data_IF_190125718450
#
_entry.id   IF_190125718450
#
_cell.length_a   1.000
_cell.length_b   1.000
_cell.length_c   1.000
_cell.angle_alpha   90.00
_cell.angle_beta   90.00
_cell.angle_gamma   90.00
#
_symmetry.space_group_name_H-M   'P 1'
#
loop_
_entity.id
_entity.type
_entity.pdbx_description
1 polymer ?
#
# COMPACT_ATOMS: atom_id res chain seq x y z
N UNK A 1 34.83 -20.00 24.72
CA UNK A 1 33.62 -20.89 24.63
C UNK A 1 32.85 -19.96 25.24
N UNK A 2 32.53 -18.81 25.85
CA UNK A 2 31.51 -17.88 26.18
C UNK A 2 30.63 -17.15 25.29
N UNK A 3 31.99 -16.75 24.21
CA UNK A 3 31.35 -16.05 23.02
C UNK A 3 30.68 -16.78 21.75
N UNK A 4 31.40 -18.26 21.43
CA UNK A 4 30.55 -19.11 20.88
C UNK A 4 29.43 -19.50 21.03
N UNK A 5 28.83 -19.78 22.58
CA UNK A 5 27.28 -19.98 23.32
C UNK A 5 26.45 -18.74 22.78
N UNK A 6 26.99 -17.21 22.70
CA UNK A 6 26.10 -16.25 22.95
C UNK A 6 25.90 -16.28 21.21
N UNK A 7 26.90 -16.52 20.38
CA UNK A 7 26.67 -15.98 19.11
C UNK A 7 25.40 -17.50 18.56
N UNK A 8 25.69 -18.63 18.80
CA UNK A 8 24.65 -19.67 18.70
C UNK A 8 23.26 -19.28 18.77
N UNK A 9 23.03 -19.07 20.35
CA UNK A 9 21.68 -18.03 20.74
C UNK A 9 21.18 -16.74 20.03
N UNK A 10 22.58 -15.78 19.13
CA UNK A 10 21.70 -15.17 19.06
C UNK A 10 20.70 -15.33 17.19
N UNK A 11 21.87 -16.52 16.48
CA UNK A 11 21.52 -16.82 15.39
C UNK A 11 20.05 -17.86 15.29
N UNK A 12 19.83 -18.63 16.81
CA UNK A 12 18.92 -19.37 16.93
C UNK A 12 17.41 -18.50 16.87
N UNK A 13 17.64 -17.33 17.76
CA UNK A 13 16.91 -15.99 17.79
C UNK A 13 16.52 -15.18 16.73
N UNK A 14 17.56 -15.31 15.86
CA UNK A 14 16.95 -14.14 14.47
C UNK A 14 16.32 -15.55 14.13
N UNK A 15 16.98 -17.19 13.71
CA UNK A 15 15.72 -17.82 13.01
C UNK A 15 14.52 -17.87 13.64
N UNK A 16 14.85 -18.13 14.85
CA UNK A 16 12.87 -17.67 15.32
C UNK A 16 12.53 -16.79 15.00
N UNK A 17 12.87 -15.80 14.74
CA UNK A 17 12.54 -14.25 14.82
C UNK A 17 11.86 -14.44 13.45
N UNK A 18 12.74 -14.67 12.43
CA UNK A 18 12.63 -14.57 10.88
C UNK A 18 11.37 -16.22 10.55
N UNK A 19 11.46 -17.03 11.53
CA UNK A 19 10.06 -17.97 11.16
C UNK A 19 8.82 -17.39 11.32
N UNK A 20 8.69 -16.67 12.66
CA UNK A 20 7.66 -16.34 13.26
C UNK A 20 7.12 -14.80 12.53
N UNK A 21 7.75 -14.05 12.11
CA UNK A 21 7.90 -13.13 10.92
C UNK A 21 6.86 -13.44 9.86
N UNK A 22 7.37 -14.83 9.70
CA UNK A 22 7.02 -15.61 7.96
C UNK A 22 5.64 -15.94 8.66
N UNK A 23 5.33 -16.37 10.05
CA UNK A 23 3.97 -16.99 10.17
C UNK A 23 2.98 -15.89 10.50
N UNK A 24 3.34 -14.51 10.45
CA UNK A 24 3.11 -13.68 10.34
C UNK A 24 2.29 -12.87 9.46
N UNK A 25 0.59 -12.49 8.85
CA UNK A 25 0.03 -11.94 8.21
C UNK A 25 0.05 -10.19 8.09
N UNK A 26 0.46 -9.90 9.26
CA UNK A 26 0.45 -8.58 9.33
C UNK A 26 2.32 -7.77 9.27
N UNK A 27 1.91 -6.35 8.94
CA UNK A 27 3.12 -5.62 9.59
C UNK A 27 2.99 -5.35 10.96
N UNK A 28 4.41 -5.35 11.59
CA UNK A 28 4.32 -5.44 12.88
C UNK A 28 4.19 -3.57 13.49
N UNK A 29 4.32 -2.97 12.35
CA UNK A 29 4.21 -1.20 12.82
C UNK A 29 2.65 -0.63 12.63
N UNK A 30 2.50 -1.34 11.23
CA UNK A 30 1.05 -0.61 11.00
C UNK A 30 -0.21 -1.36 10.84
N UNK A 31 -0.09 -2.62 11.37
CA UNK A 31 -1.23 -3.84 11.68
C UNK A 31 -2.01 -3.61 10.38
N UNK A 32 -1.35 -3.41 9.37
CA UNK A 32 -2.14 -4.09 8.41
C UNK A 32 -1.71 -4.91 7.69
N UNK A 33 -2.12 -5.65 6.68
CA UNK A 33 -1.45 -6.93 6.04
C UNK A 33 0.29 -6.64 5.51
N UNK A 34 0.90 -7.86 5.50
CA UNK A 34 2.41 -7.76 5.10
C UNK A 34 2.43 -7.80 3.73
N UNK A 35 3.23 -7.70 2.87
CA UNK A 35 3.75 -7.79 2.00
C UNK A 35 3.56 -9.26 1.21
N UNK A 36 3.58 -10.22 1.53
CA UNK A 36 3.44 -12.00 1.54
C UNK A 36 1.97 -12.17 1.19
N UNK A 37 1.11 -11.57 2.06
CA UNK A 37 -0.31 -12.26 2.54
C UNK A 37 -0.89 -11.50 1.25
N UNK A 38 -0.92 -10.18 0.85
CA UNK A 38 -1.30 -9.18 0.11
C UNK A 38 -0.88 -10.11 -1.45
N UNK A 39 0.13 -10.94 -1.54
CA UNK A 39 0.80 -11.45 -2.81
C UNK A 39 0.02 -12.52 -2.78
N UNK A 40 -0.54 -13.33 -1.98
CA UNK A 40 -1.48 -14.48 -1.55
C UNK A 40 -2.86 -14.29 -2.11
N UNK A 41 -3.19 -13.00 -1.37
CA UNK A 41 -4.80 -12.59 -1.18
C UNK A 41 -5.04 -11.66 -2.99
N UNK A 42 -3.94 -11.53 -4.02
CA UNK A 42 -4.01 -10.85 -5.39
C UNK A 42 -4.43 -11.98 -5.77
N UNK A 43 -3.65 -12.91 -5.64
CA UNK A 43 -3.79 -14.67 -6.51
C UNK A 43 -5.08 -15.13 -6.69
N UNK A 44 -5.67 -14.58 -5.39
CA UNK A 44 -6.83 -15.70 -5.23
C UNK A 44 -7.95 -14.53 -5.91
N UNK A 45 -7.65 -13.39 -5.26
CA UNK A 45 -8.90 -12.08 -6.19
C UNK A 45 -8.97 -12.14 -7.67
N UNK A 46 -7.57 -11.95 -8.43
CA UNK A 46 -7.13 -12.52 -9.73
C UNK A 46 -7.93 -13.78 -10.42
N UNK A 47 -8.00 -14.68 -9.45
CA UNK A 47 -8.97 -15.98 -9.85
C UNK A 47 -9.84 -15.93 -9.51
N UNK A 48 -10.83 -15.39 -8.63
CA UNK A 48 -12.09 -15.69 -8.22
C UNK A 48 -12.53 -14.38 -9.71
N UNK A 49 -12.10 -13.13 -9.37
CA UNK A 49 -12.78 -12.26 -10.70
C UNK A 49 -12.73 -12.81 -11.98
N UNK A 50 -11.57 -13.75 -12.77
CA UNK A 50 -11.55 -14.17 -13.90
C UNK A 50 -13.01 -15.47 -13.77
N UNK A 51 -13.15 -16.14 -12.60
CA UNK A 51 -13.76 -17.20 -13.03
C UNK A 51 -15.15 -16.77 -12.95
N UNK A 52 -15.56 -15.41 -12.08
CA UNK A 52 -17.16 -15.17 -11.40
C UNK A 52 -17.25 -13.73 -12.86
N UNK A 53 -16.34 -13.13 -13.50
CA UNK A 53 -16.30 -12.32 -14.46
C UNK A 53 -16.28 -10.90 -13.90
N UNK A 54 -15.81 -10.86 -12.78
CA UNK A 54 -16.62 -9.66 -11.29
C UNK A 54 -15.37 -8.80 -11.55
N UNK A 55 -15.79 -7.00 -11.10
CA UNK A 55 -14.64 -6.20 -11.56
C UNK A 55 -13.57 -6.72 -10.36
N UNK A 56 -12.62 -5.96 -10.66
CA UNK A 56 -11.45 -6.18 -9.94
C UNK A 56 -10.77 -4.91 -9.97
N UNK A 57 -10.13 -4.22 -9.09
CA UNK A 57 -9.18 -2.85 -9.03
C UNK A 57 -8.24 -3.07 -7.91
N UNK A 58 -7.02 -2.30 -8.63
CA UNK A 58 -6.13 -2.30 -7.23
C UNK A 58 -5.55 -0.91 -7.28
N UNK A 59 -5.14 -0.21 -5.69
CA UNK A 59 -4.47 0.78 -5.73
C UNK A 59 -2.70 0.61 -5.29
N UNK A 60 -1.59 1.15 -5.77
CA UNK A 60 -0.17 1.26 -5.03
C UNK A 60 -0.62 2.89 -4.87
N UNK A 61 0.24 3.26 -4.13
CA UNK A 61 0.54 4.21 -3.18
C UNK A 61 1.62 4.56 -2.90
N UNK A 62 2.28 5.55 -2.55
CA UNK A 62 3.43 6.19 -1.80
C UNK A 62 3.49 7.70 -1.23
N UNK A 63 4.18 7.69 -0.07
CA UNK A 63 4.19 8.79 0.95
C UNK A 63 4.74 9.60 0.13
N UNK A 64 4.75 10.43 -0.55
CA UNK A 64 5.25 11.90 -0.88
C UNK A 64 6.35 12.51 0.29
N UNK A 65 7.98 12.55 -0.58
CA UNK A 65 8.94 12.58 0.13
C UNK A 65 9.09 12.14 1.82
N UNK A 66 8.61 10.99 1.54
CA UNK A 66 8.90 10.45 3.21
C UNK A 66 10.52 10.40 3.74
N UNK A 67 11.35 10.05 2.64
CA UNK A 67 12.69 10.15 2.93
C UNK A 67 13.42 11.66 3.97
N UNK A 68 12.41 12.63 3.04
CA UNK A 68 12.81 14.07 3.71
C UNK A 68 12.09 13.97 5.49
N UNK A 69 11.10 13.49 5.20
CA UNK A 69 10.54 13.19 6.63
C UNK A 69 11.32 12.93 7.67
N UNK A 70 12.01 11.35 7.24
CA UNK A 70 13.13 11.03 8.38
C UNK A 70 14.25 11.62 8.51
N UNK A 71 15.01 12.20 7.08
CA UNK A 71 16.03 12.38 7.27
C UNK A 71 16.19 14.12 8.16
N UNK A 72 14.71 14.78 8.22
CA UNK A 72 14.80 16.10 8.93
C UNK A 72 14.17 16.12 10.40
N UNK A 73 13.44 14.63 10.61
CA UNK A 73 12.69 14.66 12.23
C UNK A 73 12.96 13.31 12.35
N UNK A 74 13.41 12.49 11.88
CA UNK A 74 14.17 11.17 13.04
C UNK A 74 13.35 9.83 12.21
N UNK A 75 13.14 8.85 12.32
CA UNK A 75 12.97 7.59 11.97
C UNK A 75 11.25 7.46 13.35
N UNK A 76 11.18 7.84 14.25
CA UNK A 76 10.24 7.87 15.19
C UNK A 76 9.38 8.59 14.44
N UNK A 77 9.78 9.74 14.29
CA UNK A 77 8.24 10.47 12.90
C UNK A 77 7.77 10.05 11.99
N UNK A 78 8.53 9.57 11.67
CA UNK A 78 8.57 8.85 10.47
C UNK A 78 7.41 7.56 10.43
N UNK A 79 7.79 6.79 11.49
CA UNK A 79 6.78 6.11 12.05
C UNK A 79 5.42 6.16 11.90
N UNK A 80 5.18 7.60 12.68
CA UNK A 80 3.99 8.26 13.38
C UNK A 80 3.35 8.58 12.00
N UNK A 81 3.84 9.16 11.07
CA UNK A 81 3.59 9.30 9.21
C UNK A 81 2.81 7.69 9.09
N UNK A 82 3.35 6.59 9.06
CA UNK A 82 3.38 5.85 8.42
C UNK A 82 1.82 4.85 9.48
N UNK A 83 1.83 5.62 10.18
CA UNK A 83 0.52 5.24 11.05
C UNK A 83 -1.05 5.75 10.95
N UNK A 84 -0.32 7.10 10.51
CA UNK A 84 -1.78 8.16 9.92
C UNK A 84 -2.20 7.55 8.76
N UNK A 85 -1.42 7.40 7.90
CA UNK A 85 -1.50 6.67 6.27
C UNK A 85 -2.03 5.16 7.18
N UNK A 86 -1.91 4.50 7.36
CA UNK A 86 -2.48 2.97 8.20
C UNK A 86 -3.78 3.10 8.05
N UNK A 87 -3.99 4.00 9.27
CA UNK A 87 -5.07 4.57 9.36
C UNK A 87 -5.90 5.30 8.79
N UNK A 88 -6.36 6.04 7.79
CA UNK A 88 -6.51 6.75 6.75
C UNK A 88 -7.03 5.40 5.59
N UNK A 89 -6.09 4.22 5.50
CA UNK A 89 -6.38 3.19 4.38
C UNK A 89 -7.77 2.81 5.27
N UNK A 90 -7.39 1.88 6.75
CA UNK A 90 -8.15 1.31 6.87
C UNK A 90 -9.52 1.73 7.75
N UNK A 91 -9.95 3.25 7.91
CA UNK A 91 -10.92 3.64 7.80
C UNK A 91 -11.55 3.94 6.42
N UNK A 92 -11.13 3.47 5.13
CA UNK A 92 -11.68 4.25 3.67
C UNK A 92 -12.40 2.82 3.61
N UNK A 93 -11.11 1.67 3.40
CA UNK A 93 -11.84 0.51 2.60
C UNK A 93 -12.52 -0.33 3.36
N UNK A 94 -13.47 -1.11 2.75
CA UNK A 94 -14.39 -2.08 3.46
C UNK A 94 -13.89 -3.24 3.95
N UNK A 95 -14.50 -4.12 4.77
CA UNK A 95 -14.19 -5.10 5.13
C UNK A 95 -14.00 -6.03 3.92
N UNK A 96 -14.43 -6.08 2.78
CA UNK A 96 -14.15 -6.67 1.31
C UNK A 96 -12.70 -6.57 0.85
N UNK A 97 -12.50 -5.57 1.18
CA UNK A 97 -11.15 -5.20 0.78
C UNK A 97 -9.97 -5.25 1.34
N UNK A 98 -8.64 -5.58 1.15
CA UNK A 98 -7.76 -5.68 1.44
C UNK A 98 -6.52 -4.69 1.63
N UNK A 99 -6.08 -4.19 2.45
CA UNK A 99 -4.87 -3.18 2.87
C UNK A 99 -3.77 -3.51 3.14
N UNK A 100 -2.48 -3.66 2.33
CA UNK A 100 -0.93 -4.02 3.27
C UNK A 100 -0.29 -2.71 2.70
N UNK A 101 0.66 -2.79 4.02
CA UNK A 101 2.08 -1.89 3.80
C UNK A 101 2.70 -2.79 2.88
N UNK A 102 3.16 -2.52 1.90
CA UNK A 102 4.03 -3.08 0.58
C UNK A 102 5.38 -3.39 0.99
N UNK A 103 5.87 -2.42 1.44
CA UNK A 103 7.14 -1.87 1.71
C UNK A 103 7.66 -0.58 1.90
N UNK A 104 8.65 -0.55 2.65
CA UNK A 104 8.98 1.07 3.01
C UNK A 104 7.69 1.87 3.35
N UNK A 105 7.74 2.81 2.32
CA UNK A 105 6.70 3.78 2.26
C UNK A 105 5.40 3.60 1.61
N UNK A 106 5.11 2.72 0.85
CA UNK A 106 4.56 2.08 -0.01
C UNK A 106 3.61 0.99 0.34
N UNK A 107 2.36 1.34 0.09
CA UNK A 107 0.98 0.65 0.43
C UNK A 107 0.49 -0.16 -0.70
N UNK A 108 -0.45 -1.04 -0.57
CA UNK A 108 -1.01 -1.74 -2.01
C UNK A 108 -2.39 -2.43 -1.40
N UNK A 109 -3.61 -1.83 -2.01
CA UNK A 109 -4.86 -2.35 -1.63
C UNK A 109 -5.35 -2.59 -2.75
N UNK A 110 -6.38 -3.94 -2.33
CA UNK A 110 -6.96 -4.95 -3.59
C UNK A 110 -8.50 -4.40 -3.29
N UNK A 111 -9.32 -4.32 -3.86
CA UNK A 111 -10.73 -3.75 -4.17
C UNK A 111 -11.49 -4.73 -5.04
N UNK A 112 -11.90 -5.75 -4.17
CA UNK A 112 -12.75 -6.74 -4.77
C UNK A 112 -14.23 -6.18 -5.01
N UNK A 113 -14.41 -6.33 -5.95
CA UNK A 113 -16.13 -5.74 -7.24
C UNK A 113 -15.60 -4.49 -7.68
N UNK A 114 -14.38 -3.88 -7.54
CA UNK A 114 -14.67 -2.66 -7.84
C UNK A 114 -14.19 -2.03 -9.37
N UNK A 115 -15.12 -1.32 -9.90
CA UNK A 115 -14.65 -0.81 -11.21
C UNK A 115 -13.04 0.07 -10.97
N UNK A 116 -12.72 0.55 -12.51
CA UNK A 116 -11.47 1.47 -12.16
C UNK A 116 -12.14 3.20 -11.69
N UNK A 117 -12.85 3.21 -11.83
CA UNK A 117 -13.96 4.68 -11.40
C UNK A 117 -14.37 4.51 -9.79
N UNK A 118 -14.70 3.26 -9.13
CA UNK A 118 -14.63 2.98 -7.84
C UNK A 118 -13.55 3.48 -7.07
N UNK A 119 -12.27 2.35 -7.78
CA UNK A 119 -11.22 2.83 -7.10
C UNK A 119 -10.07 3.75 -7.33
N UNK A 120 -10.46 4.76 -8.08
CA UNK A 120 -10.09 6.35 -8.24
C UNK A 120 -10.50 6.81 -7.20
N UNK A 121 -12.06 6.95 -7.31
CA UNK A 121 -12.69 7.59 -5.92
C UNK A 121 -12.55 6.88 -4.40
N UNK A 122 -12.50 5.99 -3.97
CA UNK A 122 -11.17 5.33 -3.06
C UNK A 122 -9.75 5.86 -2.84
N UNK A 123 -9.18 5.86 -3.63
CA UNK A 123 -8.11 6.44 -3.78
C UNK A 123 -7.82 8.18 -3.40
N UNK A 124 -9.23 8.89 -4.55
CA UNK A 124 -9.21 10.30 -3.93
C UNK A 124 -9.51 10.70 -2.34
N UNK A 125 -10.07 9.55 -2.10
CA UNK A 125 -10.40 9.67 -0.63
C UNK A 125 -9.65 9.45 0.49
N UNK A 126 -8.64 8.38 -0.05
CA UNK A 126 -7.57 7.88 1.20
C UNK A 126 -6.41 9.42 0.87
N UNK A 127 -6.22 9.92 0.09
CA UNK A 127 -4.95 11.05 -0.32
C UNK A 127 -5.99 12.02 0.27
N UNK A 128 -7.00 12.41 0.28
CA UNK A 128 -7.50 13.66 0.93
C UNK A 128 -7.52 13.58 2.48
N UNK A 129 -8.05 12.16 3.44
CA UNK A 129 -7.83 11.94 4.46
C UNK A 129 -6.59 11.80 4.79
N UNK A 130 -5.23 11.78 4.07
CA UNK A 130 -3.95 11.90 4.34
C UNK A 130 -3.72 13.42 4.67
N UNK A 131 -3.88 14.02 3.22
CA UNK A 131 -3.41 15.79 3.65
C UNK A 131 -4.00 16.39 4.41
N UNK A 132 -5.82 15.90 5.04
CA UNK A 132 -6.03 16.65 6.53
C UNK A 132 -5.59 16.23 7.20
N UNK A 133 -4.66 15.14 7.84
CA UNK A 133 -4.21 14.26 8.34
C UNK A 133 -3.21 15.52 9.30
N UNK A 134 -3.60 15.65 10.72
CA UNK A 134 -2.54 16.19 11.91
C UNK A 134 -1.11 15.35 12.16
N UNK A 135 0.11 15.89 11.34
CA UNK A 135 0.73 15.34 11.45
C UNK A 135 1.93 15.84 12.77
N UNK A 136 2.63 15.06 13.31
CA UNK A 136 3.43 15.60 14.26
C UNK A 136 4.30 16.73 14.51
N UNK A 137 4.66 17.07 13.41
CA UNK A 137 5.09 18.68 13.15
C UNK A 137 4.41 19.52 11.85
N UNK A 138 4.68 20.62 11.90
CA UNK A 138 4.36 21.68 11.25
C UNK A 138 4.26 21.56 9.68
N UNK A 139 4.07 20.67 8.93
CA UNK A 139 4.10 20.33 7.51
C UNK A 139 2.90 19.62 6.83
N UNK A 140 2.13 19.10 5.94
CA UNK A 140 1.52 18.39 5.45
C UNK A 140 2.12 17.78 4.83
N UNK A 141 1.66 15.89 5.03
CA UNK A 141 2.28 14.92 4.51
C UNK A 141 1.29 14.25 3.62
N UNK A 142 1.66 14.17 1.87
CA UNK A 142 0.56 14.17 1.01
C UNK A 142 0.88 12.28 0.79
N UNK A 143 0.01 12.08 -0.62
CA UNK A 143 0.37 10.59 -0.99
C UNK A 143 0.63 10.65 -2.59
N UNK A 144 1.14 10.00 -2.95
CA UNK A 144 0.49 9.55 -4.70
C UNK A 144 0.22 8.56 -4.80
N UNK A 145 -0.55 8.51 -5.36
CA UNK A 145 -1.95 7.24 -5.83
C UNK A 145 -2.05 6.85 -7.55
N UNK A 146 -1.91 5.38 -7.89
CA UNK A 146 -2.00 4.58 -9.11
C UNK A 146 -2.61 3.84 -8.81
N UNK A 147 -3.96 3.74 -9.88
CA UNK A 147 -4.95 3.25 -9.85
C UNK A 147 -5.33 2.27 -11.05
N UNK A 148 -5.28 1.28 -10.80
CA UNK A 148 -5.87 -0.25 -12.22
C UNK A 148 -6.56 -1.20 -11.95
N UNK A 149 -7.25 -1.84 -13.24
CA UNK A 149 -8.07 -2.40 -12.90
C UNK A 149 -7.71 -3.84 -13.74
N UNK A 150 -8.37 -4.57 -13.08
CA UNK A 150 -8.02 -5.88 -13.97
C UNK A 150 -8.52 -6.01 -15.39
N UNK A 151 -8.42 -6.23 -16.30
CA UNK A 151 -8.63 -7.17 -17.46
C UNK A 151 -8.26 -8.63 -17.67
N UNK A 152 -9.83 -9.14 -17.33
CA UNK A 152 -9.84 -10.37 -17.42
C UNK A 152 -8.91 -11.26 -18.77
N UNK A 153 -8.61 -10.71 -19.66
CA UNK A 153 -8.25 -11.24 -21.01
C UNK A 153 -7.26 -11.07 -21.39
N UNK A 154 -6.75 -10.10 -20.90
CA UNK A 154 -5.11 -9.24 -20.45
C UNK A 154 -3.94 -9.28 -19.96
N UNK A 155 -4.25 -9.44 -18.47
CA UNK A 155 -3.87 -9.67 -17.67
C UNK A 155 -3.69 -10.56 -16.31
N UNK A 156 -2.85 -10.33 -16.04
CA UNK A 156 -2.19 -11.43 -14.61
C UNK A 156 -1.82 -10.90 -13.55
N UNK A 157 -1.56 -11.23 -12.31
CA UNK A 157 -1.04 -10.49 -11.03
C UNK A 157 -0.34 -9.57 -11.22
N UNK A 158 0.83 -10.00 -11.99
CA UNK A 158 2.02 -8.82 -12.33
C UNK A 158 1.50 -8.18 -13.34
N UNK A 159 0.94 -8.08 -14.17
CA UNK A 159 0.54 -7.22 -15.14
C UNK A 159 -0.09 -5.95 -14.75
N UNK A 160 -1.42 -6.48 -13.79
CA UNK A 160 -2.25 -5.79 -12.93
C UNK A 160 -1.08 -4.61 -11.89
N UNK A 161 -0.67 -5.64 -11.41
CA UNK A 161 0.11 -4.46 -10.54
C UNK A 161 1.25 -3.75 -11.17
N UNK A 162 1.94 -3.75 -12.58
CA UNK A 162 2.66 -2.89 -13.36
C UNK A 162 1.93 -2.29 -13.79
N UNK A 163 1.10 -1.83 -14.31
CA UNK A 163 -0.65 -1.12 -14.30
C UNK A 163 -0.39 -0.02 -13.19
N UNK A 164 -0.74 -0.36 -12.19
CA UNK A 164 -0.97 0.27 -11.00
C UNK A 164 0.89 1.03 -10.51
N UNK A 165 1.69 0.21 -10.89
CA UNK A 165 3.18 0.97 -10.66
C UNK A 165 3.29 2.01 -11.51
N UNK A 166 2.98 1.86 -12.80
CA UNK A 166 2.96 2.99 -13.94
C UNK A 166 2.20 4.27 -13.37
N UNK A 167 0.82 3.85 -13.29
CA UNK A 167 0.08 4.90 -12.77
C UNK A 167 0.68 5.75 -11.86
N UNK A 168 0.69 5.38 -10.39
CA UNK A 168 1.75 5.76 -9.37
C UNK A 168 2.81 6.58 -10.42
N UNK A 169 3.30 5.84 -10.81
CA UNK A 169 4.76 7.09 -11.74
C UNK A 169 4.03 7.98 -12.52
N UNK A 170 3.22 8.18 -12.44
CA UNK A 170 2.31 9.09 -13.71
C UNK A 170 1.83 10.46 -12.64
N UNK A 171 1.23 9.72 -11.50
CA UNK A 171 0.83 10.59 -10.26
C UNK A 171 2.00 11.27 -10.06
N UNK A 172 3.15 10.63 -9.11
CA UNK A 172 4.38 11.60 -9.41
C UNK A 172 4.65 12.37 -10.47
N UNK A 173 4.72 12.19 -11.62
CA UNK A 173 5.06 12.69 -12.64
C UNK A 173 4.31 14.18 -12.44
N UNK A 174 3.05 13.99 -12.48
CA UNK A 174 2.31 15.30 -12.28
C UNK A 174 2.01 16.12 -11.20
N UNK A 175 3.01 16.16 -10.47
CA UNK A 175 3.06 16.49 -9.01
C UNK A 175 3.21 16.16 -8.47
N UNK A 176 3.02 15.46 -8.11
CA UNK A 176 2.36 14.44 -6.56
C UNK A 176 1.07 14.56 -6.14
N UNK A 177 0.91 14.26 -4.93
CA UNK A 177 -0.21 14.40 -4.36
C UNK A 177 -1.46 14.71 -5.02
N UNK A 178 -1.48 13.28 -5.88
CA UNK A 178 -2.29 13.02 -7.34
C UNK A 178 -3.19 11.46 -7.04
N UNK A 179 -4.04 11.06 -7.79
CA UNK A 179 -4.55 9.88 -8.33
C UNK A 179 -4.63 10.18 -9.96
N UNK A 180 -3.75 9.15 -10.01
CA UNK A 180 -3.89 8.63 -11.25
C UNK A 180 -4.32 7.47 -12.04
N UNK A 181 -5.45 6.84 -12.62
CA UNK A 181 -5.96 6.08 -13.35
C UNK A 181 -5.48 5.59 -14.31
N UNK A 182 -5.27 4.59 -14.74
CA UNK A 182 -4.61 4.00 -16.08
C UNK A 182 -5.63 3.41 -16.75
N UNK A 183 -5.72 4.61 -17.71
CA UNK A 183 -7.03 4.60 -18.80
C UNK A 183 -8.25 5.82 -18.63
N UNK A 184 -8.41 6.21 -17.11
CA UNK A 184 -8.43 7.72 -16.98
C UNK A 184 -8.10 8.75 -17.03
N UNK A 185 -6.59 8.70 -17.04
CA UNK A 185 -5.99 9.97 -16.62
C UNK A 185 -6.16 10.39 -15.04
N UNK A 186 -5.39 11.72 -14.48
CA UNK A 186 -5.35 11.88 -13.51
C UNK A 186 -6.92 12.63 -13.63
N UNK A 187 -7.18 11.48 -11.68
CA UNK A 187 -8.40 11.90 -11.12
C UNK A 187 -8.43 13.20 -10.29
N UNK A 188 -8.22 14.21 -10.81
CA UNK A 188 -8.47 15.99 -10.46
C UNK A 188 -9.84 15.48 -9.64
N UNK A 189 -10.47 15.97 -8.12
CA UNK A 189 -11.71 16.53 -7.76
C UNK A 189 -12.54 16.77 -9.06
N UNK A 190 -13.49 15.87 -8.96
CA UNK A 190 -14.92 16.55 -9.38
C UNK A 190 -15.64 16.70 -8.39
N UNK A 191 -15.89 18.15 -8.29
CA UNK A 191 -16.58 18.74 -6.72
C UNK A 191 -17.85 17.64 -6.38
#
# INVERSE_FOLDING_TARGET
FMSHFIRVSEEELHTANQRLSQLASRDALTNLLNRREMERLLKDAVEQAQEHKTPLSVILMDIDHFKGVNDTYGHDTGDKVLLKVADAISRTIRGSDAGCRWGGDEFFIILAGASLDVAGRVGERIRRCVEASEMPFDRTVTVSVGVAAFDVERDNELQLFKNADEALYQAKKAGRNAVYALGLGCINSVE
#
